data_IF_473652313601
#
_entry.id   IF_473652313601
#
_cell.length_a   1.000
_cell.length_b   1.000
_cell.length_c   1.000
_cell.angle_alpha   90.00
_cell.angle_beta   90.00
_cell.angle_gamma   90.00
#
_symmetry.space_group_name_H-M   'P 1'
#
loop_
_entity.id
_entity.type
_entity.pdbx_description
1 polymer ?
#
# COMPACT_ATOMS: atom_id res chain seq x y z
N UNK A 1 19.39 -6.56 16.93
CA UNK A 1 19.31 -5.68 15.35
C UNK A 1 17.69 -5.81 15.11
N UNK A 2 17.28 -5.48 14.63
CA UNK A 2 15.79 -5.67 13.87
C UNK A 2 15.84 -6.18 12.73
N UNK A 3 15.11 -7.41 12.35
CA UNK A 3 15.30 -7.69 11.36
C UNK A 3 15.39 -6.84 9.94
N UNK A 4 14.63 -6.08 9.88
CA UNK A 4 14.93 -4.95 9.01
C UNK A 4 16.13 -4.11 8.84
N UNK A 5 17.00 -3.88 10.23
CA UNK A 5 18.18 -3.37 9.77
C UNK A 5 19.33 -4.26 9.00
N UNK A 6 19.04 -6.25 9.20
CA UNK A 6 19.74 -7.04 8.35
C UNK A 6 19.27 -7.46 7.12
N UNK A 7 17.90 -7.03 6.71
CA UNK A 7 17.60 -7.13 5.53
C UNK A 7 17.87 -6.17 4.30
N UNK A 8 18.14 -4.74 5.26
CA UNK A 8 18.83 -3.59 4.25
C UNK A 8 20.58 -3.73 4.27
N UNK A 9 21.02 -3.93 5.16
CA UNK A 9 22.35 -4.31 5.09
C UNK A 9 22.99 -5.71 4.18
N UNK A 10 21.67 -6.65 3.90
CA UNK A 10 21.66 -8.10 3.16
C UNK A 10 21.72 -7.39 1.83
N UNK A 11 20.59 -6.23 1.73
CA UNK A 11 20.74 -5.88 -0.06
C UNK A 11 21.23 -5.10 -0.35
N UNK A 12 22.42 -4.25 0.05
CA UNK A 12 23.56 -3.42 -0.25
C UNK A 12 24.35 -4.41 -0.72
N UNK A 13 24.69 -5.48 -0.26
CA UNK A 13 25.31 -6.72 -1.35
C UNK A 13 25.00 -7.24 -2.36
N UNK A 14 23.64 -7.15 -2.75
CA UNK A 14 23.09 -7.32 -3.80
C UNK A 14 23.39 -6.27 -5.21
N UNK A 15 23.68 -7.13 -6.59
CA UNK A 15 23.62 -6.15 -7.96
C UNK A 15 22.51 -5.19 -7.96
N UNK A 16 23.18 -4.19 -8.42
CA UNK A 16 21.80 -3.03 -8.57
C UNK A 16 20.58 -3.57 -9.08
N UNK A 17 20.68 -4.36 -10.16
CA UNK A 17 19.05 -4.93 -10.59
C UNK A 17 18.54 -6.08 -9.74
N UNK A 18 18.98 -6.38 -8.84
CA UNK A 18 18.30 -7.49 -7.72
C UNK A 18 18.27 -6.05 -6.65
N UNK A 19 18.65 -5.41 -6.27
CA UNK A 19 18.04 -4.17 -5.42
C UNK A 19 16.91 -3.55 -5.83
N UNK A 20 17.10 -3.37 -7.19
CA UNK A 20 15.76 -2.26 -7.90
C UNK A 20 14.34 -3.66 -7.63
N UNK A 21 14.88 -4.98 -8.24
CA UNK A 21 13.62 -5.50 -8.12
C UNK A 21 13.04 -6.19 -6.53
N UNK A 22 13.73 -6.05 -5.48
CA UNK A 22 13.39 -6.08 -3.98
C UNK A 22 12.81 -4.92 -3.60
N UNK A 23 13.44 -3.71 -4.13
CA UNK A 23 12.95 -2.31 -3.85
C UNK A 23 11.01 -2.78 -4.83
N UNK A 24 10.58 -2.64 -5.66
CA UNK A 24 9.46 -2.95 -6.77
C UNK A 24 8.70 -4.14 -6.26
N UNK A 25 9.27 -5.32 -5.37
CA UNK A 25 8.67 -5.90 -4.48
C UNK A 25 8.25 -5.41 -3.39
N UNK A 26 9.01 -4.56 -2.56
CA UNK A 26 8.58 -4.04 -1.18
C UNK A 26 7.73 -2.83 -1.41
N UNK A 27 7.63 -2.35 -2.53
CA UNK A 27 6.62 -0.96 -2.20
C UNK A 27 5.39 -1.46 -3.16
N UNK A 28 5.42 -2.23 -4.31
CA UNK A 28 4.22 -2.88 -4.71
C UNK A 28 3.86 -4.38 -3.95
N UNK A 29 4.21 -5.00 -3.32
CA UNK A 29 3.52 -6.35 -3.07
C UNK A 29 4.09 -7.37 -3.88
N UNK A 30 4.19 -7.13 -5.26
CA UNK A 30 4.03 -8.41 -6.55
C UNK A 30 5.13 -7.80 -7.55
N UNK A 31 5.93 -8.59 -8.50
CA UNK A 31 6.01 -8.22 -9.62
C UNK A 31 4.80 -8.30 -10.49
N UNK A 32 4.39 -7.07 -11.86
CA UNK A 32 3.53 -7.37 -12.63
C UNK A 32 4.58 -8.12 -13.94
N UNK A 33 3.83 -8.81 -14.36
CA UNK A 33 4.46 -9.11 -16.32
C UNK A 33 5.97 -7.83 -16.83
N UNK A 34 5.21 -6.38 -16.58
CA UNK A 34 6.22 -5.43 -16.80
C UNK A 34 7.53 -5.12 -16.42
N UNK A 35 7.28 -5.48 -15.29
CA UNK A 35 8.38 -5.36 -13.99
C UNK A 35 9.22 -6.62 -14.38
N UNK A 36 8.72 -7.85 -14.74
CA UNK A 36 9.62 -8.99 -14.93
C UNK A 36 10.36 -8.72 -16.63
N UNK A 37 10.27 -8.04 -17.09
CA UNK A 37 10.25 -7.66 -18.47
C UNK A 37 11.47 -6.54 -18.46
N UNK A 38 11.42 -5.47 -17.50
CA UNK A 38 12.24 -4.47 -17.31
C UNK A 38 13.77 -4.88 -16.14
N UNK A 39 12.98 -5.98 -15.36
CA UNK A 39 14.04 -6.67 -14.36
C UNK A 39 15.08 -7.10 -15.08
N UNK A 40 14.74 -8.09 -16.08
CA UNK A 40 15.19 -8.93 -16.77
C UNK A 40 16.38 -7.90 -18.51
N UNK A 41 15.63 -6.99 -18.39
CA UNK A 41 16.78 -6.01 -19.55
C UNK A 41 17.97 -5.32 -18.11
N UNK A 42 17.57 -4.97 -17.27
CA UNK A 42 18.57 -4.48 -16.15
C UNK A 42 19.40 -5.43 -16.14
N UNK A 43 18.94 -6.90 -15.66
CA UNK A 43 20.10 -7.82 -15.33
C UNK A 43 21.36 -8.16 -16.43
N UNK A 44 20.31 -7.63 -17.75
CA UNK A 44 21.30 -7.74 -19.21
C UNK A 44 22.26 -6.77 -18.78
N UNK A 45 21.78 -5.53 -18.95
CA UNK A 45 22.68 -3.83 -18.92
C UNK A 45 23.46 -4.36 -17.74
N UNK A 46 23.35 -5.35 -16.77
CA UNK A 46 24.40 -5.38 -15.98
C UNK A 46 25.61 -6.05 -16.36
N UNK A 47 25.42 -7.08 -17.41
CA UNK A 47 26.14 -7.89 -17.60
C UNK A 47 26.63 -7.33 -19.32
N UNK A 48 26.48 -5.94 -19.26
CA UNK A 48 26.99 -5.57 -20.80
C UNK A 48 26.16 -5.66 -21.94
N UNK A 49 25.08 -6.21 -21.99
CA UNK A 49 23.93 -5.91 -23.21
C UNK A 49 23.24 -5.23 -23.16
N UNK A 50 23.08 -4.24 -24.02
CA UNK A 50 22.56 -2.86 -25.01
C UNK A 50 21.42 -3.00 -24.48
N UNK A 51 20.31 -2.41 -23.32
CA UNK A 51 18.86 -1.91 -23.37
C UNK A 51 18.12 -2.04 -24.68
N UNK A 52 16.73 -2.53 -24.14
CA UNK A 52 16.41 -2.81 -25.62
C UNK A 52 14.67 -1.63 -25.25
N UNK A 53 15.32 -0.63 -24.22
CA UNK A 53 14.25 0.21 -23.92
C UNK A 53 14.72 1.49 -24.16
N UNK A 54 13.24 2.42 -24.40
CA UNK A 54 13.92 4.30 -24.82
C UNK A 54 12.68 4.59 -23.92
N UNK A 55 13.15 5.45 -22.57
CA UNK A 55 14.02 5.60 -22.43
C UNK A 55 15.37 4.38 -21.59
N UNK A 56 16.43 4.57 -21.81
CA UNK A 56 16.70 3.27 -21.06
C UNK A 56 16.71 3.26 -19.56
N UNK A 57 16.01 2.28 -18.94
CA UNK A 57 15.65 2.02 -17.36
C UNK A 57 17.22 1.82 -16.39
N UNK A 58 16.79 2.56 -15.79
CA UNK A 58 18.33 2.79 -14.68
C UNK A 58 17.79 2.23 -13.07
N UNK A 59 18.43 1.16 -12.51
CA UNK A 59 18.11 0.37 -11.29
C UNK A 59 17.90 1.17 -10.39
N UNK A 60 16.47 1.59 -9.48
CA UNK A 60 16.85 2.38 -8.08
C UNK A 60 17.15 1.11 -7.28
N UNK A 61 18.17 1.46 -6.84
CA UNK A 61 18.91 0.66 -5.16
C UNK A 61 17.34 0.79 -4.15
N UNK A 62 17.31 -0.06 -3.40
CA UNK A 62 16.61 -0.74 -2.41
C UNK A 62 17.45 0.33 -1.27
N UNK A 63 16.52 0.81 -0.14
CA UNK A 63 16.78 1.83 0.59
C UNK A 63 15.93 1.87 2.17
N UNK A 64 15.91 2.64 3.16
CA UNK A 64 15.26 2.55 3.99
C UNK A 64 14.32 2.51 3.98
N UNK A 65 13.83 3.68 3.47
CA UNK A 65 12.44 4.50 2.93
C UNK A 65 11.67 3.48 2.25
N UNK A 66 12.12 2.62 1.33
CA UNK A 66 11.36 1.27 0.41
C UNK A 66 10.69 0.51 1.56
N UNK A 67 11.05 -0.13 2.60
CA UNK A 67 10.60 -0.57 3.48
C UNK A 67 9.17 -0.31 3.94
N UNK A 68 7.94 -1.01 4.10
CA UNK A 68 6.82 -0.64 4.51
C UNK A 68 7.37 -0.64 6.30
N UNK A 69 7.39 1.00 6.42
CA UNK A 69 8.26 1.67 7.26
C UNK A 69 7.25 1.36 8.72
N UNK A 70 8.55 0.53 9.63
CA UNK A 70 8.36 1.35 11.01
C UNK A 70 8.22 2.92 11.33
N UNK A 71 6.71 3.27 10.28
CA UNK A 71 6.51 4.85 10.28
C UNK A 71 6.01 4.69 11.68
N UNK A 72 6.72 5.75 12.23
CA UNK A 72 6.68 6.25 13.65
C UNK A 72 7.09 5.71 14.99
N UNK A 73 7.93 5.52 14.92
CA UNK A 73 9.05 4.82 16.17
C UNK A 73 8.87 5.67 17.07
N UNK A 74 8.97 7.11 16.98
CA UNK A 74 9.00 8.30 17.72
C UNK A 74 7.94 9.13 17.32
N UNK A 75 6.56 8.72 16.76
CA UNK A 75 5.53 9.42 16.55
C UNK A 75 4.59 8.52 16.95
N UNK A 76 3.18 9.49 17.07
CA UNK A 76 1.63 8.42 17.44
C UNK A 76 0.87 8.70 16.37
N UNK A 77 0.34 8.45 15.52
CA UNK A 77 -0.32 8.25 14.68
C UNK A 77 -1.95 7.34 14.99
N UNK A 78 -3.19 8.46 15.03
CA UNK A 78 -4.60 7.80 15.67
C UNK A 78 -5.41 8.03 14.30
N UNK A 79 -6.00 7.19 13.81
CA UNK A 79 -6.91 7.32 12.65
C UNK A 79 -8.43 7.88 13.53
N UNK A 80 -8.88 8.73 12.70
CA UNK A 80 -10.56 9.47 13.59
C UNK A 80 -11.28 9.38 12.23
N UNK A 81 -11.22 8.89 10.91
CA UNK A 81 -12.27 8.88 10.03
C UNK A 81 -12.07 8.55 8.18
N UNK A 82 -12.81 7.54 8.17
CA UNK A 82 -12.50 7.19 6.69
C UNK A 82 -13.76 7.62 5.74
N UNK A 83 -14.11 8.41 4.73
CA UNK A 83 -15.35 8.58 4.10
C UNK A 83 -14.68 9.58 2.67
N UNK A 84 -15.47 9.66 2.07
CA UNK A 84 -16.04 10.67 0.64
C UNK A 84 -14.78 9.51 -0.33
N UNK A 85 -15.50 8.04 0.07
CA UNK A 85 -15.31 6.55 -1.02
C UNK A 85 -16.09 7.37 -1.97
N UNK A 86 -14.95 7.12 -3.18
CA UNK A 86 -15.48 7.48 -4.80
C UNK A 86 -15.17 5.93 -5.24
N UNK A 87 -16.01 5.03 -6.12
CA UNK A 87 -15.66 4.34 -6.57
C UNK A 87 -15.53 2.73 -5.83
N UNK A 88 -15.88 2.88 -4.32
CA UNK A 88 -15.76 1.83 -3.25
C UNK A 88 -16.47 0.99 -2.97
N UNK A 89 -16.71 -0.42 -4.22
CA UNK A 89 -18.17 -1.13 -4.49
C UNK A 89 -19.22 -0.23 -4.58
N UNK A 90 -20.66 -0.60 -3.73
CA UNK A 90 -21.74 0.47 -3.76
C UNK A 90 -21.89 1.50 -2.49
N UNK A 91 -20.64 2.14 -1.63
CA UNK A 91 -20.76 2.41 -0.75
C UNK A 91 -20.80 4.01 -1.14
N UNK A 92 -22.14 5.06 -0.70
CA UNK A 92 -22.26 6.04 -1.32
C UNK A 92 -21.16 7.08 -0.51
N UNK A 93 -20.54 8.34 -1.19
CA UNK A 93 -19.72 8.77 -0.85
C UNK A 93 -19.64 9.69 0.10
N UNK A 94 -21.31 10.09 0.96
CA UNK A 94 -21.62 10.57 1.68
C UNK A 94 -21.34 9.86 2.74
N UNK A 95 -21.25 8.35 2.98
CA UNK A 95 -20.75 7.80 4.14
C UNK A 95 -19.48 8.16 4.93
N UNK A 96 -19.49 8.12 6.11
CA UNK A 96 -18.45 8.40 7.24
C UNK A 96 -18.25 7.20 8.21
N UNK A 97 -17.13 6.68 8.14
CA UNK A 97 -16.93 5.67 9.09
C UNK A 97 -16.01 6.16 9.84
N UNK A 98 -16.33 6.96 11.55
CA UNK A 98 -15.73 7.10 12.34
C UNK A 98 -15.08 6.17 13.18
N UNK A 99 -13.90 6.53 13.84
CA UNK A 99 -13.23 5.80 14.95
C UNK A 99 -12.97 6.24 15.57
N UNK A 100 -13.27 6.09 17.09
CA UNK A 100 -12.67 6.42 18.64
C UNK A 100 -11.51 6.62 18.51
N UNK A 101 -10.89 7.56 19.12
CA UNK A 101 -9.52 8.25 19.41
C UNK A 101 -9.06 7.04 20.62
N UNK A 102 -9.39 6.24 21.42
CA UNK A 102 -9.24 6.07 22.74
C UNK A 102 -10.45 4.50 22.15
N UNK A 103 -10.04 3.28 22.77
CA UNK A 103 -10.35 2.37 22.89
C UNK A 103 -11.22 1.62 21.98
N UNK A 104 -12.28 0.77 21.89
CA UNK A 104 -12.81 -0.17 20.70
C UNK A 104 -13.53 0.50 19.94
N UNK A 105 -13.43 0.57 18.46
CA UNK A 105 -14.23 0.96 17.62
C UNK A 105 -15.48 -0.39 17.05
N UNK A 106 -16.17 -0.78 16.82
CA UNK A 106 -17.07 -2.06 16.39
C UNK A 106 -17.96 -1.59 15.46
N UNK A 107 -17.33 -2.03 14.21
CA UNK A 107 -18.44 -2.00 12.66
C UNK A 107 -19.15 -3.72 12.33
N UNK A 108 -20.37 -3.05 12.53
CA UNK A 108 -21.51 -4.09 12.56
C UNK A 108 -22.12 -3.82 11.31
N UNK A 109 -23.16 -5.37 10.92
CA UNK A 109 -24.54 -4.83 9.44
C UNK A 109 -24.39 -6.31 8.69
N UNK A 110 -25.16 -6.53 7.94
CA UNK A 110 -25.65 -7.52 7.20
C UNK A 110 -24.35 -7.34 5.73
N UNK A 111 -24.67 -8.80 5.11
CA UNK A 111 -23.82 -8.93 4.18
C UNK A 111 -24.01 -7.93 2.88
N UNK A 112 -23.05 -6.98 2.40
CA UNK A 112 -23.35 -6.50 1.31
C UNK A 112 -23.44 -5.38 1.76
N UNK A 113 -23.71 -4.94 2.88
CA UNK A 113 -23.53 -3.15 3.56
C UNK A 113 -21.81 -2.79 3.43
N UNK A 114 -20.75 -2.97 2.87
CA UNK A 114 -19.70 -2.11 2.20
C UNK A 114 -18.78 -2.57 3.62
N UNK A 115 -18.72 -3.27 4.48
CA UNK A 115 -17.97 -3.24 5.89
C UNK A 115 -16.54 -3.85 5.43
N UNK A 116 -16.35 -4.50 4.44
CA UNK A 116 -15.34 -5.32 3.75
C UNK A 116 -14.44 -4.19 2.52
N UNK A 117 -15.37 -3.52 2.24
CA UNK A 117 -15.13 -2.13 1.28
C UNK A 117 -14.20 -1.27 2.33
N UNK A 118 -14.59 -0.74 3.09
CA UNK A 118 -14.25 -0.02 4.22
C UNK A 118 -12.84 -0.89 4.96
N UNK A 119 -12.77 -1.93 5.11
CA UNK A 119 -11.39 -2.80 5.94
C UNK A 119 -10.37 -3.00 3.93
N UNK A 120 -10.39 -2.91 3.23
CA UNK A 120 -10.03 -3.30 1.93
C UNK A 120 -8.82 -1.58 1.59
N UNK A 121 -9.80 -0.44 1.79
CA UNK A 121 -9.22 0.72 1.90
C UNK A 121 -8.23 0.66 2.81
N UNK A 122 -8.83 0.29 3.70
CA UNK A 122 -7.33 0.47 5.26
C UNK A 122 -6.32 -0.57 5.10
N UNK A 123 -6.64 -1.64 4.46
CA UNK A 123 -5.66 -2.58 4.16
C UNK A 123 -4.53 -1.89 2.83
N UNK A 124 -4.82 -1.27 2.24
CA UNK A 124 -3.86 -0.76 0.88
C UNK A 124 -3.35 0.97 1.64
N UNK A 125 -3.93 1.57 2.58
CA UNK A 125 -4.13 2.94 3.09
C UNK A 125 -2.51 2.89 4.12
N UNK A 126 -2.96 1.21 4.82
CA UNK A 126 -2.19 1.45 6.17
C UNK A 126 -1.47 0.16 6.17
N UNK A 127 -0.60 -0.52 7.32
CA UNK A 127 -0.35 -1.40 7.13
C UNK A 127 -0.50 -3.24 6.85
N UNK A 128 -1.12 -3.50 6.09
CA UNK A 128 -1.47 -4.96 5.53
C UNK A 128 -0.29 -5.83 5.12
N UNK A 129 -0.24 -7.33 5.62
CA UNK A 129 0.42 -8.29 4.96
C UNK A 129 0.09 -8.76 3.38
N UNK A 130 -1.28 -9.11 3.44
CA UNK A 130 -2.20 -9.33 2.36
C UNK A 130 -3.02 -8.16 1.53
N UNK A 131 -2.75 -6.75 1.35
CA UNK A 131 -3.10 -5.56 1.22
C UNK A 131 -5.23 -6.14 0.27
N UNK A 132 -5.04 -7.14 -0.55
CA UNK A 132 -5.69 -7.05 -1.72
C UNK A 132 -6.27 -5.91 -2.50
N UNK A 133 -6.88 -6.05 -3.39
CA UNK A 133 -8.00 -5.23 -4.30
C UNK A 133 -9.29 -4.71 -4.24
N UNK A 134 -8.81 -3.17 -4.09
CA UNK A 134 -10.49 -2.88 -3.64
C UNK A 134 -10.88 -2.26 -4.96
N UNK A 135 -12.67 -2.94 -5.24
CA UNK A 135 -13.00 -3.05 -6.11
C UNK A 135 -13.85 -1.93 -6.26
N UNK A 136 -14.32 -1.59 -7.79
CA UNK A 136 -15.33 -0.77 -7.78
C UNK A 136 -16.67 -1.23 -7.88
N UNK A 137 -18.00 -0.33 -8.41
CA UNK A 137 -19.12 -0.90 -7.88
C UNK A 137 -19.14 -1.81 -9.58
N UNK A 138 -19.45 -3.11 -9.19
CA UNK A 138 -19.82 -3.98 -10.02
C UNK A 138 -20.21 -3.75 -11.32
N UNK A 139 -21.89 -3.14 -10.65
CA UNK A 139 -23.01 -2.88 -11.57
C UNK A 139 -22.94 -1.61 -12.56
N UNK A 140 -21.66 -0.72 -12.67
CA UNK A 140 -21.08 -0.20 -13.17
C UNK A 140 -20.56 -0.43 -14.40
N UNK A 141 -21.34 0.13 -15.67
CA UNK A 141 -21.42 -0.49 -17.02
C UNK A 141 -19.62 0.05 -17.51
N UNK A 142 -18.71 0.43 -16.87
CA UNK A 142 -17.37 1.25 -16.84
C UNK A 142 -16.57 0.40 -15.73
N UNK A 143 -17.59 -0.28 -15.14
CA UNK A 143 -16.79 -0.33 -13.80
C UNK A 143 -14.85 -0.70 -13.89
N UNK A 144 -14.26 -1.56 -14.89
CA UNK A 144 -13.00 -1.03 -14.91
C UNK A 144 -12.53 -0.51 -15.38
N UNK A 145 -12.91 1.25 -15.48
CA UNK A 145 -12.35 2.03 -15.75
C UNK A 145 -12.02 3.24 -14.78
N UNK A 146 -12.80 2.48 -13.75
CA UNK A 146 -13.56 3.48 -12.30
C UNK A 146 -12.31 2.95 -11.44
N UNK A 147 -11.82 4.27 -10.69
CA UNK A 147 -10.92 4.55 -10.03
C UNK A 147 -11.83 4.56 -8.30
N UNK A 148 -10.93 3.71 -7.94
CA UNK A 148 -11.48 3.63 -5.83
C UNK A 148 -10.50 4.19 -5.68
N UNK A 149 -11.34 5.92 -4.45
CA UNK A 149 -10.64 6.10 -4.02
C UNK A 149 -11.17 6.51 -2.51
N UNK A 150 -10.93 7.34 -1.66
CA UNK A 150 -11.39 7.86 0.25
C UNK A 150 -10.28 8.88 0.43
N UNK A 151 -10.92 9.35 1.38
CA UNK A 151 -10.58 10.58 2.04
C UNK A 151 -10.36 10.10 3.77
N UNK A 152 -8.64 10.25 4.35
CA UNK A 152 -8.90 9.45 5.61
C UNK A 152 -7.77 10.60 6.65
N UNK A 153 -8.61 10.97 7.11
CA UNK A 153 -8.30 11.83 8.74
C UNK A 153 -7.39 10.88 9.87
N UNK A 154 -6.77 11.59 10.43
CA UNK A 154 -5.60 11.04 11.17
C UNK A 154 -5.01 12.27 11.96
N UNK A 155 -4.76 11.93 12.97
CA UNK A 155 -3.52 13.00 13.93
C UNK A 155 -2.37 12.11 14.17
N UNK A 156 -1.16 13.32 13.81
CA UNK A 156 -0.42 13.14 14.20
C UNK A 156 0.41 13.86 14.90
N UNK A 157 0.87 13.41 16.19
CA UNK A 157 1.47 13.81 17.51
C UNK A 157 0.23 14.75 17.81
N UNK A 158 -0.84 15.03 17.79
CA UNK A 158 -1.73 15.61 18.50
C UNK A 158 -2.15 16.80 16.74
N UNK A 159 -1.65 16.40 16.21
CA UNK A 159 -1.95 17.84 15.13
C UNK A 159 -2.68 16.82 13.59
N UNK A 160 -4.16 17.52 13.73
CA UNK A 160 -5.04 16.52 12.39
C UNK A 160 -4.02 16.57 11.19
N UNK A 161 -4.40 15.56 10.67
CA UNK A 161 -4.14 15.32 9.04
C UNK A 161 -5.00 14.59 8.20
N UNK A 162 -5.22 14.99 6.91
CA UNK A 162 -5.63 14.19 5.97
C UNK A 162 -4.85 13.69 4.72
N UNK A 163 -5.17 13.05 4.16
CA UNK A 163 -4.82 12.23 2.95
C UNK A 163 -5.89 11.72 1.89
N UNK A 164 -5.67 11.37 0.91
CA UNK A 164 -6.55 11.01 0.02
C UNK A 164 -5.54 9.59 -0.23
N UNK A 165 -6.49 8.43 -0.34
CA UNK A 165 -5.78 6.94 -1.15
C UNK A 165 -6.86 6.99 -2.31
N UNK A 166 -6.09 6.35 -3.24
CA UNK A 166 -6.39 6.02 -4.54
C UNK A 166 -5.69 4.65 -4.78
N UNK A 167 -6.54 4.16 -5.52
CA UNK A 167 -5.96 2.22 -6.12
C UNK A 167 -5.22 2.48 -7.31
N UNK A 168 -4.81 4.02 -7.99
CA UNK A 168 -4.52 4.44 -9.35
C UNK A 168 -2.22 3.92 -8.70
N UNK A 169 -1.81 3.34 -9.51
CA UNK A 169 -0.33 3.01 -9.38
C UNK A 169 0.61 3.54 -8.84
N UNK A 170 0.28 5.19 -9.24
CA UNK A 170 1.25 6.11 -8.84
C UNK A 170 0.82 7.19 -7.85
N UNK A 171 -0.34 6.25 -7.08
CA UNK A 171 -0.66 6.39 -5.63
C UNK A 171 0.34 6.44 -4.57
N UNK A 172 1.18 7.34 -4.05
CA UNK A 172 2.11 7.28 -2.97
C UNK A 172 1.45 7.15 -1.73
N UNK A 173 1.28 6.24 -0.44
CA UNK A 173 0.26 6.16 0.27
C UNK A 173 1.13 7.22 1.32
N UNK A 174 0.54 7.65 2.46
CA UNK A 174 1.01 8.52 3.24
C UNK A 174 1.80 7.49 4.21
N UNK A 175 3.12 7.85 4.58
CA UNK A 175 4.22 7.35 5.51
C UNK A 175 3.45 6.97 6.71
N UNK A 176 3.12 7.88 7.38
CA UNK A 176 3.09 7.87 8.33
C UNK A 176 2.00 6.84 8.69
N UNK A 177 0.69 6.77 7.91
CA UNK A 177 -0.75 6.14 7.98
C UNK A 177 0.02 4.34 7.84
N UNK A 178 1.41 4.10 7.73
CA UNK A 178 1.99 2.25 7.95
C UNK A 178 2.14 2.44 9.59
N UNK A 179 2.12 3.23 10.34
CA UNK A 179 1.94 2.84 12.05
C UNK A 179 0.95 2.33 12.34
N UNK A 180 0.03 2.32 11.28
CA UNK A 180 -1.48 1.49 11.97
C UNK A 180 -1.35 0.00 11.10
N UNK A 181 -1.73 -0.97 12.11
CA UNK A 181 -1.81 -2.54 11.11
C UNK A 181 -3.04 -2.52 10.84
N UNK A 182 -3.27 -3.38 9.73
CA UNK A 182 -5.00 -4.18 9.65
C UNK A 182 -4.74 -5.84 9.40
N UNK A 183 -5.39 -5.77 10.21
CA UNK A 183 -5.44 -7.50 10.01
C UNK A 183 -6.58 -8.38 10.08
N UNK A 184 -6.71 -9.06 9.00
CA UNK A 184 -7.64 -10.47 8.71
C UNK A 184 -7.27 -11.35 8.49
N UNK A 185 -8.23 -12.60 8.38
CA UNK A 185 -7.82 -14.20 7.79
C UNK A 185 -6.94 -14.17 7.15
N UNK A 186 -7.15 -13.74 5.85
CA UNK A 186 -5.66 -14.02 5.25
C UNK A 186 -4.15 -13.48 5.43
N UNK A 187 -4.03 -11.92 6.20
CA UNK A 187 -2.92 -11.62 6.91
C UNK A 187 -2.05 -12.84 7.86
N UNK A 188 -3.37 -13.23 8.84
CA UNK A 188 -2.98 -14.54 9.83
C UNK A 188 -2.20 -15.68 9.74
N UNK A 189 -2.86 -15.81 8.22
CA UNK A 189 -1.97 -17.28 7.27
C UNK A 189 -0.08 -16.56 7.12
N UNK A 190 0.28 -15.17 7.45
CA UNK A 190 1.30 -15.20 6.93
C UNK A 190 2.20 -14.31 8.26
N UNK A 191 1.27 -14.33 9.39
CA UNK A 191 2.17 -14.21 10.73
C UNK A 191 2.63 -15.19 11.81
N UNK A 192 1.65 -16.74 11.21
CA UNK A 192 2.18 -17.68 11.44
C UNK A 192 3.35 -18.56 11.03
#
# INVERSE_FOLDING_TARGET
MAIYEEVLAWSEKLPPWRSDALRRLCVQGEWSDQDLVEILDLAKQHHGVRSTFLPVPQPVLFAANHFPAEANRDHTVVLQSLHSLTNVGRIPNSEVLNFQPHGLTIVYGGNGTGKSGYARVLKQACRARSPGAVHANAYAADYLQLIPSAAIDFVLDGTTEQTTWSSQRDNVPRPELRGISVFDGDCARHYL
#
